data_IF_923131607222
#
_entry.id   IF_923131607222
#
_cell.length_a   1.000
_cell.length_b   1.000
_cell.length_c   1.000
_cell.angle_alpha   90.00
_cell.angle_beta   90.00
_cell.angle_gamma   90.00
#
_symmetry.space_group_name_H-M   'P 1'
#
loop_
_entity.id
_entity.type
_entity.pdbx_description
1 polymer ?
#
# COMPACT_ATOMS: atom_id res chain seq x y z
N UNK A 1 -48.83 -15.41 -9.57
CA UNK A 1 -47.58 -15.55 -10.07
C UNK A 1 -47.23 -15.22 -11.16
N UNK A 2 -45.94 -14.53 -11.24
CA UNK A 2 -44.96 -14.29 -12.29
C UNK A 2 -43.77 -14.19 -11.73
N UNK A 3 -42.86 -15.18 -11.41
CA UNK A 3 -41.33 -14.93 -10.81
C UNK A 3 -40.50 -14.78 -11.84
N UNK A 4 -40.83 -14.55 -13.10
CA UNK A 4 -39.52 -14.75 -14.33
C UNK A 4 -39.36 -13.10 -14.80
N UNK A 5 -39.97 -12.48 -14.30
CA UNK A 5 -40.13 -10.50 -15.28
C UNK A 5 -38.95 -10.28 -13.98
N UNK A 6 -38.00 -10.52 -13.26
CA UNK A 6 -37.29 -9.50 -12.25
C UNK A 6 -35.94 -9.67 -12.75
N UNK A 7 -35.63 -10.71 -13.48
CA UNK A 7 -33.87 -10.83 -13.66
C UNK A 7 -33.25 -9.95 -14.76
N UNK A 8 -33.98 -9.39 -15.87
CA UNK A 8 -33.39 -8.48 -16.44
C UNK A 8 -34.23 -7.19 -16.95
N UNK A 9 -33.65 -6.51 -16.29
CA UNK A 9 -33.78 -5.04 -16.45
C UNK A 9 -32.53 -4.58 -15.87
N UNK A 10 -31.57 -3.66 -16.44
CA UNK A 10 -30.39 -2.89 -16.46
C UNK A 10 -29.00 -3.26 -16.19
N UNK A 11 -28.34 -4.01 -17.55
CA UNK A 11 -27.32 -4.25 -17.78
C UNK A 11 -27.01 -2.72 -18.01
N UNK A 12 -26.09 -1.94 -17.00
CA UNK A 12 -25.55 -0.90 -17.44
C UNK A 12 -23.97 -1.42 -18.11
N UNK A 13 -23.83 -0.99 -19.33
CA UNK A 13 -22.59 -1.44 -19.91
C UNK A 13 -21.39 -1.25 -19.09
N UNK A 14 -20.55 -1.83 -18.38
CA UNK A 14 -19.49 -1.75 -18.04
C UNK A 14 -18.35 -1.31 -18.97
N UNK A 15 -18.29 -0.22 -19.30
CA UNK A 15 -17.58 0.83 -19.83
C UNK A 15 -15.93 0.08 -19.77
N UNK A 16 -15.56 -0.65 -20.49
CA UNK A 16 -14.44 -1.40 -20.93
C UNK A 16 -13.75 -0.02 -21.79
N UNK A 17 -13.22 0.82 -20.93
CA UNK A 17 -12.08 1.67 -21.14
C UNK A 17 -10.67 0.91 -21.25
N UNK A 18 -10.90 0.66 -22.61
CA UNK A 18 -9.43 0.27 -22.76
C UNK A 18 -8.60 1.17 -22.46
N UNK A 19 -7.60 1.14 -21.69
CA UNK A 19 -6.45 2.40 -21.16
C UNK A 19 -6.13 3.03 -22.95
N UNK A 20 -6.47 4.21 -23.48
CA UNK A 20 -5.65 4.33 -24.64
C UNK A 20 -3.94 4.51 -24.44
N UNK A 21 -3.17 4.57 -25.17
CA UNK A 21 -1.42 4.38 -25.29
C UNK A 21 -1.59 5.37 -24.22
N UNK A 22 -1.63 6.74 -24.25
CA UNK A 22 -1.33 7.93 -23.40
C UNK A 22 -1.25 7.35 -21.90
N UNK A 23 -2.74 6.83 -21.46
CA UNK A 23 -2.66 6.88 -20.02
C UNK A 23 -2.12 5.29 -19.37
N UNK A 24 -1.49 4.38 -20.75
CA UNK A 24 -0.73 2.84 -20.18
C UNK A 24 0.68 3.76 -20.43
N UNK A 25 1.19 4.69 -21.21
CA UNK A 25 2.87 5.30 -21.08
C UNK A 25 3.08 5.89 -20.00
N UNK A 26 1.54 6.87 -19.37
CA UNK A 26 1.34 7.38 -17.91
C UNK A 26 1.91 6.58 -16.50
N UNK A 27 1.10 5.53 -16.92
CA UNK A 27 0.82 4.70 -15.89
C UNK A 27 2.68 4.23 -15.52
N UNK A 28 2.81 3.80 -16.76
CA UNK A 28 4.73 3.20 -16.78
C UNK A 28 5.13 3.64 -16.02
N UNK A 29 5.14 5.47 -16.41
CA UNK A 29 5.96 6.64 -15.78
C UNK A 29 5.90 6.75 -14.23
N UNK A 30 4.98 6.87 -14.43
CA UNK A 30 4.72 7.00 -12.91
C UNK A 30 5.20 5.71 -12.07
N UNK A 31 5.09 4.91 -12.39
CA UNK A 31 5.49 3.64 -11.90
C UNK A 31 6.72 3.66 -11.44
N UNK A 32 7.74 3.72 -12.77
CA UNK A 32 8.89 3.62 -12.70
C UNK A 32 9.61 5.20 -11.64
N UNK A 33 9.02 5.58 -11.85
CA UNK A 33 9.22 6.93 -10.87
C UNK A 33 9.15 6.84 -9.26
N UNK A 34 7.76 5.82 -8.96
CA UNK A 34 7.62 5.44 -7.85
C UNK A 34 8.78 4.85 -7.43
N UNK A 35 8.96 3.52 -8.15
CA UNK A 35 10.12 2.82 -7.52
C UNK A 35 11.89 3.77 -6.86
N UNK A 36 11.99 4.35 -7.57
CA UNK A 36 13.65 5.47 -6.93
C UNK A 36 13.12 6.29 -6.10
N UNK A 37 11.33 6.49 -5.72
CA UNK A 37 11.17 7.69 -5.01
C UNK A 37 10.97 7.19 -3.65
N UNK A 38 10.32 5.90 -3.73
CA UNK A 38 10.19 4.91 -2.80
C UNK A 38 11.85 4.81 -1.99
N UNK A 39 12.17 4.27 -2.54
CA UNK A 39 14.10 4.07 -2.29
C UNK A 39 14.23 5.36 -1.62
N UNK A 40 14.63 6.41 -2.37
CA UNK A 40 15.02 7.86 -1.49
C UNK A 40 14.13 7.96 -0.28
N UNK A 41 13.04 7.54 -0.10
CA UNK A 41 11.52 7.99 0.57
C UNK A 41 12.35 6.86 2.07
N UNK A 42 12.59 5.78 1.97
CA UNK A 42 13.43 4.95 2.79
C UNK A 42 14.84 5.65 3.23
N UNK A 43 15.42 5.78 2.18
CA UNK A 43 16.81 6.22 2.58
C UNK A 43 16.64 7.65 3.95
N UNK A 44 15.58 8.34 3.41
CA UNK A 44 15.28 9.46 4.51
C UNK A 44 15.19 8.93 5.75
N UNK A 45 13.72 7.98 5.89
CA UNK A 45 13.72 7.15 6.84
C UNK A 45 14.58 6.94 8.10
N UNK A 46 15.64 6.23 6.96
CA UNK A 46 16.92 5.60 8.02
C UNK A 46 17.80 6.71 8.25
N UNK A 47 17.86 7.97 7.45
CA UNK A 47 19.12 8.98 7.67
C UNK A 47 18.84 9.58 9.24
N UNK A 48 17.34 9.28 9.77
CA UNK A 48 16.65 10.11 10.91
C UNK A 48 16.25 8.75 12.07
N UNK A 49 16.01 7.65 11.56
CA UNK A 49 15.89 6.67 12.25
C UNK A 49 15.26 5.43 11.76
N UNK A 50 14.04 4.92 11.68
CA UNK A 50 13.83 3.81 10.83
C UNK A 50 12.30 3.99 10.41
N UNK A 51 12.19 2.87 9.30
CA UNK A 51 10.56 3.21 8.40
C UNK A 51 9.69 2.83 9.51
N UNK A 52 10.07 2.18 10.79
CA UNK A 52 9.11 1.92 11.54
C UNK A 52 8.63 3.07 12.46
N UNK A 53 9.58 4.35 12.46
CA UNK A 53 9.48 5.23 13.37
C UNK A 53 8.03 6.50 12.70
N UNK A 54 7.66 5.93 11.31
CA UNK A 54 7.18 6.83 10.72
C UNK A 54 5.40 5.73 10.05
N UNK A 55 4.37 6.91 10.99
CA UNK A 55 3.24 6.25 10.95
C UNK A 55 2.94 6.23 9.61
N UNK A 56 3.09 6.44 8.57
CA UNK A 56 2.09 7.11 7.18
C UNK A 56 2.85 5.68 6.41
N UNK A 57 4.25 5.22 6.69
CA UNK A 57 4.97 4.14 5.79
C UNK A 57 4.19 3.05 6.58
N UNK A 58 3.75 2.95 8.34
CA UNK A 58 3.16 1.96 8.39
C UNK A 58 1.63 1.69 8.05
N UNK A 59 0.82 2.82 7.68
CA UNK A 59 -0.34 2.64 7.29
C UNK A 59 -0.48 2.30 5.93
N UNK A 60 0.59 2.80 5.19
CA UNK A 60 0.90 2.66 3.18
C UNK A 60 0.62 0.44 3.24
N UNK A 61 1.94 0.67 4.10
CA UNK A 61 2.48 -1.03 4.09
C UNK A 61 1.59 -1.86 4.58
N UNK A 62 0.51 -1.40 5.34
CA UNK A 62 -0.49 -2.35 6.09
C UNK A 62 -1.86 -2.29 5.12
N UNK A 63 -1.94 -1.57 4.39
CA UNK A 63 -2.94 -1.58 3.41
C UNK A 63 -3.31 -3.21 3.11
N UNK A 64 -5.01 -3.52 2.70
CA UNK A 64 -4.99 -4.76 2.69
C UNK A 64 -6.45 -4.91 2.23
N UNK A 65 -6.45 -5.23 0.94
CA UNK A 65 -7.54 -5.20 0.31
C UNK A 65 -8.84 -5.84 0.56
N UNK A 66 -8.45 -7.28 1.64
CA UNK A 66 -9.62 -7.65 2.40
C UNK A 66 -10.80 -6.64 3.60
N UNK A 67 -9.65 -6.14 4.21
CA UNK A 67 -9.72 -4.84 5.24
C UNK A 67 -10.78 -4.33 4.72
N UNK A 68 -10.65 -3.60 3.43
CA UNK A 68 -11.84 -2.85 2.43
C UNK A 68 -12.96 -3.95 1.92
N UNK A 69 -13.30 -5.19 2.22
CA UNK A 69 -14.00 -6.03 1.30
C UNK A 69 -13.88 -5.50 0.50
N UNK A 70 -12.62 -5.85 -0.70
CA UNK A 70 -12.36 -4.90 -2.42
C UNK A 70 -11.29 -6.12 -3.06
N UNK A 71 -11.37 -5.80 -4.46
CA UNK A 71 -10.06 -6.81 -4.49
C UNK A 71 -9.13 -5.71 -5.60
N UNK A 72 -8.65 -5.13 -4.91
CA UNK A 72 -7.07 -4.17 -5.61
C UNK A 72 -6.05 -4.51 -4.95
N UNK A 73 -4.73 -4.41 -6.02
CA UNK A 73 -3.22 -4.41 -5.79
C UNK A 73 -2.99 -2.56 -5.71
N UNK A 74 -2.58 -2.06 -4.44
CA UNK A 74 -1.82 -0.70 -4.07
C UNK A 74 -0.42 -0.85 -4.81
N UNK A 75 0.05 -0.03 -5.53
CA UNK A 75 1.27 0.17 -6.16
C UNK A 75 2.41 0.63 -5.08
N UNK A 76 1.97 1.61 -4.62
CA UNK A 76 3.12 2.08 -3.33
C UNK A 76 3.33 1.37 -2.34
N UNK A 77 2.12 0.28 -2.02
CA UNK A 77 2.53 -0.71 -0.91
C UNK A 77 3.40 -1.93 -1.35
N UNK A 78 3.09 -2.57 -2.45
CA UNK A 78 3.83 -3.71 -2.96
C UNK A 78 5.30 -3.70 -3.57
N UNK A 79 5.71 -1.65 -3.83
CA UNK A 79 7.20 -0.93 -3.99
C UNK A 79 7.61 -0.89 -2.89
N UNK A 80 6.45 0.13 -1.21
CA UNK A 80 7.23 0.12 -0.35
C UNK A 80 7.83 -1.91 0.74
N UNK A 81 6.70 -2.56 0.57
CA UNK A 81 7.22 -3.66 1.02
C UNK A 81 8.62 -4.49 0.43
N UNK A 82 8.50 -4.61 -1.30
CA UNK A 82 9.66 -4.80 -1.64
C UNK A 82 11.10 -4.12 -1.85
N UNK A 83 11.15 -2.98 -1.74
CA UNK A 83 12.31 -2.22 -0.92
C UNK A 83 12.77 -2.30 0.54
N UNK A 84 12.08 -1.98 1.30
CA UNK A 84 12.17 -2.26 2.62
C UNK A 84 12.66 -3.38 3.44
N UNK A 85 12.60 -4.78 2.36
CA UNK A 85 13.11 -5.93 3.06
C UNK A 85 14.41 -5.51 3.32
N UNK A 86 15.24 -5.06 2.90
CA UNK A 86 16.66 -4.86 2.95
C UNK A 86 16.98 -4.03 4.25
N UNK A 87 15.78 -3.89 5.54
CA UNK A 87 15.75 -3.02 6.64
C UNK A 87 15.37 -3.82 7.91
N UNK A 88 15.18 -4.82 7.40
CA UNK A 88 14.47 -6.34 8.18
C UNK A 88 15.52 -7.20 8.11
N UNK A 89 15.27 -8.25 9.14
CA UNK A 89 15.03 -9.47 9.06
C UNK A 89 14.20 -10.19 8.93
N UNK A 90 14.45 -11.35 7.76
CA UNK A 90 12.78 -12.02 7.38
C UNK A 90 13.23 -13.07 7.46
N UNK A 91 11.97 -14.13 8.59
CA UNK A 91 11.89 -15.46 8.29
C UNK A 91 10.59 -15.72 8.18
N UNK A 92 10.32 -16.65 7.54
CA UNK A 92 8.82 -17.52 6.82
C UNK A 92 8.80 -18.37 8.45
N UNK A 93 7.38 -17.98 8.39
CA UNK A 93 7.09 -19.24 9.69
C UNK A 93 5.59 -19.91 8.61
N UNK A 94 5.40 -20.99 9.10
CA UNK A 94 4.26 -21.84 8.79
C UNK A 94 2.78 -21.73 9.54
N UNK A 95 1.77 -22.51 8.81
CA UNK A 95 0.76 -22.83 9.06
C UNK A 95 -0.21 -20.88 9.35
N UNK A 96 0.19 -20.02 8.57
CA UNK A 96 -0.80 -18.36 8.51
C UNK A 96 -1.53 -19.01 7.51
N UNK A 97 -2.68 -18.33 7.16
CA UNK A 97 -3.95 -17.76 6.39
C UNK A 97 -3.37 -17.43 5.26
N UNK A 98 -2.32 -16.76 4.65
CA UNK A 98 -1.85 -16.83 3.36
C UNK A 98 -0.98 -17.66 2.43
N UNK A 99 -0.83 -17.34 1.25
CA UNK A 99 0.18 -18.20 0.59
C UNK A 99 1.38 -18.21 0.79
N UNK A 100 1.77 -17.03 1.52
CA UNK A 100 3.16 -16.65 2.08
C UNK A 100 2.96 -15.30 3.40
N UNK A 101 3.68 -16.25 4.36
CA UNK A 101 3.90 -15.34 6.11
C UNK A 101 5.32 -15.90 6.25
N UNK A 102 5.15 -14.47 6.40
CA UNK A 102 6.51 -14.16 7.07
C UNK A 102 6.68 -13.09 8.21
N UNK A 103 7.64 -13.11 8.92
CA UNK A 103 7.93 -12.79 10.54
C UNK A 103 9.11 -11.67 10.06
N UNK A 104 9.00 -10.48 9.76
CA UNK A 104 9.47 -9.27 9.25
C UNK A 104 10.23 -8.90 10.88
N UNK A 105 11.31 -8.70 11.21
CA UNK A 105 11.92 -8.00 12.26
C UNK A 105 13.19 -6.69 11.91
N UNK A 106 12.81 -5.25 12.13
CA UNK A 106 13.44 -4.21 11.97
C UNK A 106 14.90 -4.65 12.33
N UNK A 107 15.86 -4.08 11.96
CA UNK A 107 17.10 -4.30 12.04
C UNK A 107 17.80 -2.99 13.04
N UNK A 108 16.93 -1.94 13.10
CA UNK A 108 17.75 -0.96 13.78
C UNK A 108 16.66 -1.15 14.80
N UNK A 109 15.28 -1.15 14.91
CA UNK A 109 14.61 -0.85 16.37
C UNK A 109 13.84 -2.58 17.12
N UNK A 110 13.90 -2.93 16.61
CA UNK A 110 13.47 -5.00 16.53
C UNK A 110 12.09 -4.73 16.54
N UNK A 111 11.54 -4.22 15.96
CA UNK A 111 9.80 -3.80 15.75
C UNK A 111 9.64 -5.16 15.10
N UNK A 112 8.64 -5.87 14.81
CA UNK A 112 8.55 -6.96 14.31
C UNK A 112 6.77 -6.72 13.29
N UNK A 113 6.91 -7.52 12.65
CA UNK A 113 5.35 -7.48 11.15
C UNK A 113 5.31 -8.46 10.53
N UNK A 114 4.28 -8.88 10.60
CA UNK A 114 4.07 -9.92 9.59
C UNK A 114 3.50 -9.32 8.57
N UNK A 115 4.26 -9.98 7.23
CA UNK A 115 4.37 -9.87 5.99
C UNK A 115 3.42 -10.94 5.29
N UNK A 116 2.12 -10.93 4.92
CA UNK A 116 1.58 -11.96 4.15
C UNK A 116 1.01 -11.73 2.71
N UNK A 117 1.64 -12.44 1.97
CA UNK A 117 0.92 -12.71 -0.14
C UNK A 117 0.19 -13.64 0.06
N UNK A 118 -0.82 -13.10 -0.63
CA UNK A 118 -1.43 -14.28 -1.17
C UNK A 118 -1.52 -13.64 -2.81
N UNK A 119 -1.99 -14.70 -3.38
CA UNK A 119 -2.75 -14.75 -5.17
C UNK A 119 -3.66 -14.39 -4.63
N UNK A 120 -4.50 -13.73 -4.91
CA UNK A 120 -6.47 -13.11 -5.02
C UNK A 120 -6.97 -13.47 -6.24
N UNK A 121 -5.90 -13.12 -7.22
CA UNK A 121 -6.47 -13.76 -9.18
C UNK A 121 -5.59 -13.18 -9.68
N UNK A 122 -5.41 -13.99 -10.76
CA UNK A 122 -4.40 -13.71 -12.14
C UNK A 122 -3.95 -12.07 -12.18
N UNK A 123 -4.78 -11.30 -11.63
CA UNK A 123 -4.56 -9.56 -12.01
C UNK A 123 -4.04 -9.05 -10.76
N UNK A 124 -4.45 -9.36 -9.71
CA UNK A 124 -4.52 -8.65 -8.31
C UNK A 124 -3.44 -9.62 -7.23
N UNK A 125 -2.65 -9.59 -7.12
CA UNK A 125 -1.60 -9.71 -5.92
C UNK A 125 -2.09 -8.88 -4.43
N UNK A 126 -1.88 -9.57 -3.28
CA UNK A 126 -2.09 -9.11 -2.52
C UNK A 126 -0.90 -9.57 -0.80
N UNK A 127 0.14 -8.10 -1.12
CA UNK A 127 0.71 -8.30 -0.33
C UNK A 127 0.61 -7.18 0.94
N UNK A 128 0.75 -6.96 2.48
CA UNK A 128 0.94 -6.74 3.77
C UNK A 128 1.87 -6.87 4.57
N UNK A 129 1.88 -6.11 5.22
CA UNK A 129 2.86 -6.12 6.26
C UNK A 129 2.36 -4.98 7.24
N UNK A 130 1.73 -5.81 8.21
CA UNK A 130 1.08 -5.61 9.47
C UNK A 130 1.92 -5.40 10.83
N UNK A 131 1.88 -4.44 11.48
CA UNK A 131 2.63 -4.49 12.51
C UNK A 131 2.13 -5.66 13.75
N UNK A 132 3.07 -6.12 13.79
CA UNK A 132 2.67 -7.09 15.40
C UNK A 132 3.47 -6.47 16.53
N UNK A 133 4.25 -5.81 16.71
CA UNK A 133 4.85 -5.54 17.97
C UNK A 133 6.04 -4.10 17.37
N UNK A 134 5.33 -2.51 18.09
CA UNK A 134 6.26 -1.71 17.86
C UNK A 134 6.87 -1.06 18.79
N UNK A 135 8.53 -1.11 18.77
CA UNK A 135 9.81 -1.22 19.43
C UNK A 135 10.39 0.52 19.21
N UNK A 136 9.76 1.15 18.57
CA UNK A 136 9.91 2.71 18.35
C UNK A 136 8.97 3.99 18.61
N UNK A 137 9.36 5.05 19.14
CA UNK A 137 8.43 6.04 18.77
C UNK A 137 8.48 7.48 17.43
N UNK A 138 7.24 7.28 17.49
CA UNK A 138 6.68 8.04 16.31
C UNK A 138 7.41 9.28 15.99
N UNK A 139 8.33 9.70 14.66
CA UNK A 139 8.79 10.52 14.66
C UNK A 139 7.96 11.21 13.54
N UNK A 140 7.76 9.96 12.37
CA UNK A 140 6.98 10.49 11.42
C UNK A 140 5.30 11.22 11.74
N UNK A 141 4.64 12.39 11.16
CA UNK A 141 3.32 12.82 11.19
C UNK A 141 2.18 11.82 11.05
N UNK A 142 1.41 11.76 12.16
CA UNK A 142 0.28 10.52 11.88
C UNK A 142 -0.11 10.45 10.99
N UNK A 143 -1.13 9.66 10.76
CA UNK A 143 -1.31 8.96 9.43
C UNK A 143 -3.19 9.80 9.28
N UNK A 144 -2.96 10.07 8.18
CA UNK A 144 -4.73 10.59 7.66
C UNK A 144 -5.51 9.26 7.14
N UNK A 145 -6.93 10.14 7.01
CA UNK A 145 -7.56 9.76 6.04
C UNK A 145 -7.95 10.99 5.27
N UNK A 146 -8.50 10.75 3.62
CA UNK A 146 -8.11 9.88 3.09
C UNK A 146 -6.64 9.14 2.61
N UNK A 147 -6.11 8.02 2.57
CA UNK A 147 -4.88 7.64 2.48
C UNK A 147 -4.80 7.61 0.81
N UNK A 148 -3.33 8.96 0.90
CA UNK A 148 -2.94 9.91 -1.00
C UNK A 148 -1.92 8.37 -1.56
N UNK A 149 -2.74 8.11 -2.73
CA UNK A 149 -1.85 7.37 -3.05
C UNK A 149 -1.47 8.10 -4.67
N UNK A 150 -0.09 7.75 -5.18
CA UNK A 150 0.55 8.57 -6.26
C UNK A 150 0.09 7.53 -7.85
N UNK A 151 0.25 6.50 -7.84
CA UNK A 151 0.15 5.98 -8.68
C UNK A 151 -1.02 4.54 -8.43
N UNK A 152 -1.20 4.96 -7.44
CA UNK A 152 -2.76 4.07 -6.76
C UNK A 152 -3.09 2.80 -7.27
N UNK A 153 -4.60 2.53 -7.06
CA UNK A 153 -5.17 1.32 -7.32
C UNK A 153 -5.36 0.55 -8.43
N UNK A 154 -5.51 -0.81 -8.47
CA UNK A 154 -5.43 -1.10 -10.02
C UNK A 154 -6.70 -2.84 -9.47
N UNK A 155 -6.90 -2.92 -10.27
CA UNK A 155 -7.34 -4.40 -9.82
C UNK A 155 -8.96 -3.96 -10.14
N UNK A 156 -10.06 -4.86 -9.61
CA UNK A 156 -11.63 -5.18 -9.88
C UNK A 156 -12.89 -4.36 -9.37
N UNK A 157 -12.33 -3.97 -7.90
CA UNK A 157 -13.10 -2.91 -6.97
C UNK A 157 -12.14 -2.19 -6.13
N UNK A 158 -12.36 -0.65 -5.91
CA UNK A 158 -11.70 -0.05 -4.89
C UNK A 158 -12.37 0.42 -3.85
N UNK A 159 -11.99 0.79 -2.82
CA UNK A 159 -12.28 1.76 -1.93
C UNK A 159 -13.36 2.87 -2.54
N UNK A 160 -13.61 3.39 -1.73
CA UNK A 160 -14.09 5.07 -1.88
C UNK A 160 -12.72 6.22 -1.65
N UNK A 161 -13.56 7.19 -2.24
CA UNK A 161 -12.18 8.34 -1.83
C UNK A 161 -12.53 8.73 -0.40
N UNK A 162 -13.07 8.50 -0.11
CA UNK A 162 -13.26 8.85 1.68
C UNK A 162 -11.77 8.07 2.24
N UNK A 163 -11.66 7.01 1.82
CA UNK A 163 -10.49 5.80 2.53
C UNK A 163 -9.35 6.64 1.47
N UNK A 164 -9.19 6.32 0.46
CA UNK A 164 -7.91 6.36 -0.32
C UNK A 164 -8.23 7.49 -1.48
N UNK A 165 -7.18 8.52 -1.98
CA UNK A 165 -7.31 9.54 -2.54
C UNK A 165 -6.28 9.60 -3.66
N UNK A 166 -6.64 9.32 -4.39
CA UNK A 166 -5.42 9.67 -5.93
C UNK A 166 -5.08 11.10 -5.75
N UNK A 167 -3.31 10.93 -5.65
CA UNK A 167 -2.62 12.49 -5.55
C UNK A 167 -1.47 12.83 -6.37
N UNK A 168 -1.01 13.68 -7.15
CA UNK A 168 0.00 13.86 -7.24
C UNK A 168 1.29 13.54 -6.93
N UNK A 169 2.13 13.46 -7.23
CA UNK A 169 4.09 13.08 -6.88
C UNK A 169 4.38 13.67 -5.40
N UNK A 170 4.30 15.33 -5.93
CA UNK A 170 4.71 16.14 -5.03
C UNK A 170 3.59 16.17 -3.87
N UNK A 171 2.73 16.26 -3.77
CA UNK A 171 1.61 16.12 -2.53
C UNK A 171 2.21 14.53 -1.72
N UNK A 172 2.03 13.43 -2.82
CA UNK A 172 2.25 12.18 -1.58
C UNK A 172 3.30 12.40 -1.30
N UNK A 173 4.68 13.11 -1.75
CA UNK A 173 5.72 12.91 -0.83
C UNK A 173 5.84 14.05 0.27
N UNK A 174 5.45 15.45 0.30
CA UNK A 174 4.76 15.71 1.39
C UNK A 174 4.37 15.45 2.49
N UNK A 175 2.96 14.62 1.90
CA UNK A 175 2.40 13.50 2.97
C UNK A 175 3.21 12.20 3.83
N UNK A 176 4.22 11.63 2.89
CA UNK A 176 4.81 10.58 3.44
C UNK A 176 6.00 10.68 3.81
N UNK A 177 6.51 11.97 3.80
CA UNK A 177 7.75 12.03 4.54
C UNK A 177 7.70 13.54 5.52
N UNK A 178 6.48 13.78 5.96
CA UNK A 178 5.89 14.93 7.16
C UNK A 178 6.10 13.92 8.06
N UNK A 179 7.03 15.16 8.92
CA UNK A 179 7.48 15.05 10.85
C UNK A 179 6.29 15.78 11.56
N UNK A 180 6.37 14.97 12.44
CA UNK A 180 5.48 16.17 13.70
C UNK A 180 6.49 17.13 13.97
N UNK A 181 5.78 17.75 14.95
CA UNK A 181 5.81 19.42 14.62
C UNK A 181 7.06 19.34 15.78
N UNK A 182 7.24 18.68 16.56
CA UNK A 182 7.72 18.88 17.69
C UNK A 182 9.60 18.35 17.46
N UNK A 183 9.36 17.53 16.25
CA UNK A 183 11.16 16.94 15.92
C UNK A 183 11.52 17.96 15.30
N UNK A 184 12.66 18.73 15.54
CA UNK A 184 13.94 19.15 15.63
C UNK A 184 14.78 18.27 14.82
N UNK A 185 15.24 18.63 13.49
CA UNK A 185 15.81 18.25 12.20
C UNK A 185 17.21 18.75 12.52
#
# INVERSE_FOLDING_TARGET
MNFFQKIFSTTTPTENRTAGPDRVQMIKENTDKLWQYLDETLDFYNSLACPCAFPRFRQIVGLDCVDFRKSFYASETEGFISLAGKHFQIQEISGGDENSNQLWTCNTCASTFHCGWSDFSIHVNRTFLKTLELKTTDIGADATLPIPLFVGLFGHTFPDQSSILPVDYGTFTTYIRALKSDVAI
#
